data_IF_012995871634
#
_entry.id   IF_012995871634
#
_cell.length_a   1.000
_cell.length_b   1.000
_cell.length_c   1.000
_cell.angle_alpha   90.00
_cell.angle_beta   90.00
_cell.angle_gamma   90.00
#
_symmetry.space_group_name_H-M   'P 1'
#
loop_
_entity.id
_entity.type
_entity.pdbx_description
1 polymer ?
#
# COMPACT_ATOMS: atom_id res chain seq x y z
N UNK A 1 -9.19 -12.84 5.53
CA UNK A 1 -10.48 -12.76 6.00
C UNK A 1 -11.09 -13.90 6.77
N UNK A 2 -11.22 -14.98 6.39
CA UNK A 2 -11.77 -16.42 6.97
C UNK A 2 -11.21 -15.82 8.98
N UNK A 3 -10.44 -15.40 9.23
CA UNK A 3 -10.19 -15.00 10.87
C UNK A 3 -11.18 -14.23 11.42
N UNK A 4 -11.16 -12.61 10.09
CA UNK A 4 -12.34 -11.63 10.37
C UNK A 4 -13.67 -11.51 10.22
N UNK A 5 -13.77 -12.58 9.10
CA UNK A 5 -15.10 -13.02 8.98
C UNK A 5 -15.30 -14.40 8.60
N UNK A 6 -15.37 -14.74 9.41
CA UNK A 6 -15.63 -16.35 9.43
C UNK A 6 -16.65 -16.95 9.02
N UNK A 7 -16.79 -17.93 7.68
CA UNK A 7 -17.95 -18.86 7.42
C UNK A 7 -18.93 -18.99 8.62
N UNK A 8 -20.39 -18.76 8.15
CA UNK A 8 -21.26 -19.24 9.22
C UNK A 8 -22.35 -20.23 8.61
N UNK A 9 -22.13 -20.11 7.12
CA UNK A 9 -23.20 -20.64 6.12
C UNK A 9 -22.77 -21.56 5.32
N UNK A 10 -23.91 -22.73 4.84
CA UNK A 10 -23.11 -23.69 4.00
C UNK A 10 -23.41 -22.87 2.35
N UNK A 11 -21.94 -22.82 1.84
CA UNK A 11 -21.72 -22.52 0.53
C UNK A 11 -22.46 -23.10 -0.41
N UNK A 12 -23.23 -22.14 -1.18
CA UNK A 12 -24.12 -22.98 -2.39
C UNK A 12 -23.76 -22.85 -3.85
N UNK A 13 -22.53 -22.95 -3.60
CA UNK A 13 -21.66 -23.30 -4.87
C UNK A 13 -20.94 -24.40 -4.34
N UNK A 14 -21.01 -25.52 -5.15
CA UNK A 14 -20.34 -26.54 -4.65
C UNK A 14 -19.27 -26.68 -6.20
N UNK A 15 -17.82 -27.98 -6.11
CA UNK A 15 -17.34 -28.10 -7.47
C UNK A 15 -17.98 -28.40 -8.24
N UNK A 16 -18.81 -28.80 -8.15
CA UNK A 16 -19.69 -28.95 -9.72
C UNK A 16 -20.41 -28.25 -10.86
N UNK A 17 -20.67 -27.08 -9.94
CA UNK A 17 -21.15 -25.84 -9.93
C UNK A 17 -20.03 -24.90 -11.04
N UNK A 18 -18.47 -25.25 -10.45
CA UNK A 18 -17.75 -24.50 -11.45
C UNK A 18 -17.59 -24.97 -12.73
N UNK A 19 -17.53 -26.77 -12.74
CA UNK A 19 -17.80 -27.15 -13.72
C UNK A 19 -18.64 -26.94 -15.03
N UNK A 20 -19.63 -25.93 -14.56
CA UNK A 20 -20.80 -25.28 -15.64
C UNK A 20 -20.49 -24.04 -15.82
N UNK A 21 -19.14 -23.49 -15.45
CA UNK A 21 -19.24 -22.51 -15.93
C UNK A 21 -18.73 -21.93 -16.96
N UNK A 22 -19.72 -21.16 -18.11
CA UNK A 22 -19.73 -20.74 -19.64
C UNK A 22 -18.34 -19.66 -19.48
N UNK A 23 -16.78 -20.53 -20.05
CA UNK A 23 -16.11 -19.40 -20.44
C UNK A 23 -16.16 -19.05 -21.46
N UNK A 24 -15.39 -17.46 -21.76
CA UNK A 24 -15.17 -16.89 -22.63
C UNK A 24 -14.52 -17.66 -23.81
N UNK A 25 -15.00 -17.58 -24.65
CA UNK A 25 -13.99 -18.33 -26.12
C UNK A 25 -13.87 -17.42 -27.54
N UNK A 26 -12.83 -17.27 -27.11
CA UNK A 26 -12.18 -16.46 -27.86
C UNK A 26 -11.76 -17.15 -29.10
N UNK A 27 -11.70 -16.39 -30.12
CA UNK A 27 -11.08 -17.28 -31.58
C UNK A 27 -9.67 -18.02 -32.11
N UNK A 28 -8.76 -17.06 -30.90
CA UNK A 28 -7.64 -17.43 -30.94
C UNK A 28 -6.55 -16.41 -29.93
N UNK A 29 -5.48 -16.74 -30.00
CA UNK A 29 -4.83 -16.33 -28.97
C UNK A 29 -4.59 -14.25 -29.16
N UNK A 30 -4.38 -13.87 -30.48
CA UNK A 30 -4.32 -12.77 -30.63
C UNK A 30 -5.95 -11.96 -30.11
N UNK A 31 -7.56 -12.58 -30.59
CA UNK A 31 -8.23 -11.88 -30.43
C UNK A 31 -8.26 -12.31 -28.74
N UNK A 32 -8.25 -12.54 -28.18
CA UNK A 32 -7.99 -13.00 -26.61
C UNK A 32 -6.89 -11.68 -26.09
N UNK A 33 -5.76 -11.67 -26.82
CA UNK A 33 -4.84 -10.39 -26.09
C UNK A 33 -5.61 -8.89 -26.65
N UNK A 34 -6.09 -9.16 -27.50
CA UNK A 34 -7.23 -7.90 -28.78
C UNK A 34 -8.16 -7.48 -27.42
N UNK A 35 -8.47 -8.12 -26.96
CA UNK A 35 -9.78 -8.18 -26.21
C UNK A 35 -9.34 -7.69 -24.50
N UNK A 36 -8.48 -8.35 -24.12
CA UNK A 36 -7.95 -8.11 -22.95
C UNK A 36 -6.91 -6.61 -22.68
N UNK A 37 -6.37 -6.34 -24.16
CA UNK A 37 -5.85 -4.85 -24.28
C UNK A 37 -6.96 -4.05 -24.49
N UNK A 38 -8.41 -4.44 -24.72
CA UNK A 38 -8.95 -3.26 -25.09
C UNK A 38 -9.80 -2.89 -23.17
N UNK A 39 -10.25 -4.24 -23.04
CA UNK A 39 -10.52 -4.46 -21.53
C UNK A 39 -9.72 -3.12 -20.53
N UNK A 40 -8.75 -3.58 -20.57
CA UNK A 40 -7.23 -2.43 -20.09
C UNK A 40 -7.35 -1.30 -19.68
N UNK A 41 -8.09 -0.70 -20.98
CA UNK A 41 -8.20 1.14 -21.28
C UNK A 41 -8.69 1.40 -19.50
N UNK A 42 -10.28 0.62 -19.36
CA UNK A 42 -11.57 1.13 -18.24
C UNK A 42 -10.86 1.31 -17.11
N UNK A 43 -9.89 -0.07 -17.04
CA UNK A 43 -8.80 0.11 -15.34
C UNK A 43 -7.93 1.02 -15.27
N UNK A 44 -7.34 1.39 -16.52
CA UNK A 44 -6.30 2.14 -16.78
C UNK A 44 -6.48 3.63 -16.17
N UNK A 45 -7.81 3.79 -16.94
CA UNK A 45 -8.59 5.64 -16.81
C UNK A 45 -8.82 5.46 -15.54
N UNK A 46 -9.85 4.41 -14.63
CA UNK A 46 -9.84 4.46 -13.17
C UNK A 46 -8.40 4.99 -12.70
N UNK A 47 -7.61 4.11 -12.76
CA UNK A 47 -6.54 4.49 -12.05
C UNK A 47 -5.95 5.77 -12.07
N UNK A 48 -5.92 6.18 -13.21
CA UNK A 48 -5.27 7.63 -13.61
C UNK A 48 -5.99 8.58 -13.23
N UNK A 49 -7.46 8.38 -13.20
CA UNK A 49 -8.10 9.24 -12.45
C UNK A 49 -8.12 9.70 -10.93
N UNK A 50 -8.32 8.43 -10.44
CA UNK A 50 -8.42 8.76 -9.06
C UNK A 50 -6.82 8.99 -8.35
N UNK A 51 -5.40 8.30 -9.12
CA UNK A 51 -4.27 8.95 -8.83
C UNK A 51 -4.14 10.97 -8.66
N UNK A 52 -4.63 11.33 -9.80
CA UNK A 52 -5.18 12.75 -9.87
C UNK A 52 -5.84 13.03 -8.33
N UNK A 53 -7.09 12.82 -8.72
CA UNK A 53 -8.00 13.43 -7.51
C UNK A 53 -7.57 13.32 -5.99
N UNK A 54 -6.68 11.56 -5.93
CA UNK A 54 -6.16 11.70 -4.81
C UNK A 54 -4.81 12.52 -4.14
N UNK A 55 -4.21 12.78 -5.60
CA UNK A 55 -2.82 13.12 -5.26
C UNK A 55 -3.29 14.93 -5.10
N UNK A 56 -4.27 15.43 -5.68
CA UNK A 56 -4.58 16.47 -5.02
C UNK A 56 -5.43 16.73 -3.84
N UNK A 57 -5.99 15.87 -3.70
CA UNK A 57 -6.66 15.75 -2.07
C UNK A 57 -5.38 15.67 -1.30
N UNK A 58 -4.43 14.99 -1.39
CA UNK A 58 -3.31 15.11 -0.12
C UNK A 58 -3.05 16.32 -0.51
N UNK A 59 -2.63 17.12 -1.83
CA UNK A 59 -2.23 18.40 -1.62
C UNK A 59 -2.89 19.17 -0.58
N UNK A 60 -4.15 18.95 -0.59
CA UNK A 60 -5.24 20.32 -0.14
C UNK A 60 -5.14 19.92 1.31
N UNK A 61 -4.97 18.59 1.91
CA UNK A 61 -4.98 17.95 3.01
C UNK A 61 -3.51 18.53 3.98
N UNK A 62 -2.16 18.68 3.28
CA UNK A 62 -1.18 18.96 3.47
C UNK A 62 -1.02 20.34 3.73
N UNK A 63 -1.85 21.05 2.85
CA UNK A 63 -1.81 22.76 2.84
C UNK A 63 -2.28 23.09 4.56
N UNK A 64 -3.52 22.93 4.26
CA UNK A 64 -4.82 22.48 5.40
C UNK A 64 -4.37 22.45 7.00
N UNK A 65 -3.27 21.22 7.07
CA UNK A 65 -2.49 20.47 7.88
C UNK A 65 -1.59 21.69 8.51
N UNK A 66 -0.94 22.06 7.64
CA UNK A 66 0.07 23.21 7.25
C UNK A 66 0.01 24.06 8.27
N UNK A 67 -1.31 24.98 7.46
CA UNK A 67 -1.57 26.33 8.05
C UNK A 67 -2.46 26.06 9.67
N UNK A 68 -2.51 24.99 9.98
CA UNK A 68 -3.10 24.96 10.90
C UNK A 68 -1.72 24.77 12.11
N UNK A 69 -1.29 23.78 11.77
CA UNK A 69 0.36 23.42 12.64
C UNK A 69 0.74 24.93 12.79
N UNK A 70 0.62 26.15 11.81
CA UNK A 70 1.41 27.03 12.06
C UNK A 70 0.34 27.91 13.18
N UNK A 71 -0.89 27.87 12.67
CA UNK A 71 -1.76 28.43 14.15
C UNK A 71 -1.73 27.74 15.76
N UNK A 72 -0.94 26.52 15.66
CA UNK A 72 -0.96 25.93 16.68
C UNK A 72 0.78 26.89 17.27
N UNK A 73 1.33 27.11 16.66
CA UNK A 73 2.11 27.47 16.98
C UNK A 73 3.96 26.84 16.80
N UNK A 74 3.41 25.76 15.62
CA UNK A 74 4.56 24.71 15.31
C UNK A 74 5.54 25.92 14.37
N UNK A 75 6.86 25.39 14.51
CA UNK A 75 8.21 26.34 13.79
C UNK A 75 7.96 25.31 12.15
N UNK A 76 7.67 24.11 12.66
CA UNK A 76 8.09 23.29 11.31
C UNK A 76 6.78 23.47 10.57
N UNK A 77 6.94 22.73 9.08
CA UNK A 77 5.39 21.93 8.11
C UNK A 77 4.94 20.78 8.58
N UNK A 78 4.26 21.02 9.49
CA UNK A 78 3.19 19.89 9.78
C UNK A 78 2.51 19.32 8.52
N UNK A 79 2.70 18.21 8.51
CA UNK A 79 2.44 17.66 6.98
C UNK A 79 1.14 16.39 7.30
N UNK A 80 0.61 16.21 6.40
CA UNK A 80 -0.45 14.85 6.52
C UNK A 80 0.66 13.78 6.72
N UNK A 81 1.42 13.17 5.93
CA UNK A 81 2.06 12.14 5.88
C UNK A 81 2.91 11.96 7.53
N UNK A 82 3.83 13.05 8.06
CA UNK A 82 3.72 13.92 9.64
C UNK A 82 3.17 13.30 10.11
N UNK A 83 1.57 13.46 10.41
CA UNK A 83 0.63 12.87 11.46
C UNK A 83 0.57 11.56 11.36
N UNK A 84 0.37 10.59 10.08
CA UNK A 84 0.12 9.47 9.44
C UNK A 84 1.30 8.76 10.11
N UNK A 85 2.60 9.34 10.18
CA UNK A 85 3.29 8.44 10.85
C UNK A 85 3.62 8.31 12.32
N UNK A 86 3.09 8.51 12.65
CA UNK A 86 2.87 9.05 14.32
C UNK A 86 1.99 7.84 14.57
N UNK A 87 0.53 7.92 13.78
CA UNK A 87 -0.20 7.02 14.03
C UNK A 87 0.21 5.60 13.51
N UNK A 88 0.95 5.20 12.43
CA UNK A 88 1.23 3.90 12.35
C UNK A 88 2.67 3.32 13.13
N UNK A 89 3.27 4.39 13.60
CA UNK A 89 4.65 4.33 14.45
C UNK A 89 4.10 2.46 15.46
N UNK A 90 3.61 2.13 15.85
CA UNK A 90 3.18 1.60 16.64
C UNK A 90 3.35 0.02 16.00
N UNK A 91 2.63 0.22 14.69
CA UNK A 91 2.53 -0.94 13.95
C UNK A 91 3.97 -1.39 13.20
N UNK A 92 4.67 -0.45 12.76
CA UNK A 92 6.17 -0.54 11.73
C UNK A 92 6.85 -0.87 12.83
N UNK A 93 6.69 -0.80 14.15
CA UNK A 93 7.33 -1.53 15.15
C UNK A 93 7.38 -3.62 15.58
N UNK A 94 5.76 -3.14 15.68
CA UNK A 94 5.25 -4.66 15.91
C UNK A 94 5.67 -5.67 14.59
N UNK A 95 6.08 -4.98 13.37
CA UNK A 95 6.34 -5.46 12.09
C UNK A 95 7.96 -6.16 12.33
N UNK A 96 8.47 -5.46 13.38
CA UNK A 96 10.04 -5.56 13.36
C UNK A 96 10.68 -4.77 12.93
N UNK A 97 10.12 -3.90 12.54
CA UNK A 97 11.32 -2.68 12.11
C UNK A 97 12.01 -1.41 13.08
N UNK A 98 13.19 -1.45 12.92
CA UNK A 98 14.00 -0.66 13.85
C UNK A 98 13.50 0.81 14.21
N UNK A 99 12.99 0.99 16.04
CA UNK A 99 12.49 2.12 16.22
C UNK A 99 13.18 3.30 15.46
N UNK A 100 14.30 3.90 15.20
CA UNK A 100 14.87 4.31 13.84
C UNK A 100 14.62 4.68 12.55
N UNK A 101 13.96 3.83 12.06
CA UNK A 101 13.01 3.52 10.62
C UNK A 101 11.70 3.75 10.81
N UNK A 102 11.12 3.33 12.20
CA UNK A 102 9.80 2.90 12.14
C UNK A 102 9.14 4.04 12.03
N UNK A 103 9.16 5.69 11.92
CA UNK A 103 8.73 6.85 11.97
C UNK A 103 8.78 6.43 9.78
N UNK A 104 9.58 6.56 9.21
CA UNK A 104 9.45 6.22 7.75
C UNK A 104 8.49 5.49 7.35
N UNK A 105 8.77 3.89 7.76
CA UNK A 105 7.90 3.00 7.54
C UNK A 105 6.26 3.15 7.51
N UNK A 106 6.16 3.63 8.96
CA UNK A 106 4.67 3.93 9.37
C UNK A 106 4.25 5.12 8.35
N UNK A 107 5.18 5.97 7.92
CA UNK A 107 4.68 6.92 6.66
C UNK A 107 4.32 5.97 5.70
N UNK A 108 4.97 5.47 5.47
CA UNK A 108 4.27 4.64 3.85
C UNK A 108 3.18 4.10 4.26
N UNK A 109 2.82 2.77 5.14
CA UNK A 109 2.26 2.31 5.20
C UNK A 109 0.73 3.55 5.23
N UNK A 110 0.91 4.66 6.15
CA UNK A 110 -0.08 5.71 6.02
C UNK A 110 -0.60 6.06 4.93
N UNK A 111 0.30 6.54 4.24
CA UNK A 111 0.32 7.01 2.52
C UNK A 111 -0.49 5.95 1.77
N UNK A 112 -0.05 4.39 2.03
CA UNK A 112 -0.86 3.33 1.29
C UNK A 112 -2.30 3.25 1.73
N UNK A 113 -2.26 3.32 3.32
CA UNK A 113 -3.55 3.57 3.53
C UNK A 113 -4.68 4.20 3.45
N UNK A 114 -4.38 5.59 3.25
CA UNK A 114 -5.31 6.97 2.76
C UNK A 114 -5.08 7.49 1.67
N UNK A 115 -4.34 6.92 0.74
CA UNK A 115 -4.15 7.61 -0.43
C UNK A 115 -4.06 5.88 -1.47
N UNK A 116 -2.78 5.86 -1.72
CA UNK A 116 -2.73 4.54 -2.16
C UNK A 116 -0.89 4.05 -2.73
N UNK A 117 -1.04 3.05 -3.04
CA UNK A 117 0.06 1.85 -2.75
C UNK A 117 1.19 2.63 -3.67
N UNK A 118 0.49 3.06 -4.82
CA UNK A 118 1.43 3.68 -6.18
C UNK A 118 2.41 5.04 -5.71
N UNK A 119 1.53 5.61 -4.69
CA UNK A 119 2.39 6.91 -4.33
C UNK A 119 3.62 6.77 -3.16
N UNK A 120 3.15 5.53 -2.16
CA UNK A 120 3.55 5.00 -0.61
C UNK A 120 4.99 4.13 -1.96
N UNK A 121 4.64 3.63 -3.23
CA UNK A 121 6.00 2.87 -3.81
C UNK A 121 7.01 4.06 -4.79
N UNK A 122 6.30 4.74 -5.31
CA UNK A 122 6.93 6.26 -5.30
C UNK A 122 7.79 6.48 -4.37
N UNK A 123 7.56 7.01 -3.45
CA UNK A 123 7.75 7.27 -2.33
C UNK A 123 9.31 6.42 -2.01
N UNK A 124 9.08 5.44 -1.48
CA UNK A 124 10.32 4.07 -0.95
C UNK A 124 11.13 3.69 -2.24
N UNK A 125 11.03 4.21 -3.76
CA UNK A 125 11.61 4.25 -4.79
C UNK A 125 12.99 5.41 -4.50
N UNK A 126 12.21 6.23 -4.18
CA UNK A 126 13.46 7.50 -3.66
C UNK A 126 14.23 7.18 -2.60
N UNK A 127 13.47 6.60 -1.64
CA UNK A 127 14.14 6.00 -0.28
C UNK A 127 15.41 4.98 -0.76
N UNK A 128 15.17 4.13 -1.76
CA UNK A 128 16.10 3.11 -2.19
C UNK A 128 17.27 3.78 -3.05
N UNK A 129 16.83 4.49 -3.45
CA UNK A 129 17.88 5.62 -4.37
C UNK A 129 18.79 6.14 -3.84
N UNK A 130 18.49 7.23 -2.85
CA UNK A 130 18.79 7.72 -1.53
C UNK A 130 20.08 6.79 -0.75
N UNK A 131 19.36 5.66 -0.57
CA UNK A 131 20.87 4.54 0.27
C UNK A 131 21.41 3.87 -0.79
N UNK A 132 21.40 3.66 -1.92
CA UNK A 132 22.63 3.43 -2.83
C UNK A 132 23.39 4.53 -3.27
N UNK A 133 23.08 5.46 -3.33
CA UNK A 133 23.69 7.03 -3.59
C UNK A 133 24.69 6.81 -2.42
N UNK A 134 24.13 7.06 -0.86
CA UNK A 134 24.74 7.36 0.34
C UNK A 134 26.18 5.94 0.05
N UNK A 135 25.14 4.36 0.11
CA UNK A 135 26.59 3.60 -0.05
C UNK A 135 27.72 3.63 -0.71
N UNK A 136 27.41 4.52 -2.09
CA UNK A 136 28.23 4.39 -3.31
C UNK A 136 29.27 6.01 -2.25
N UNK A 137 29.21 6.56 -1.61
CA UNK A 137 29.67 7.59 -1.84
C UNK A 137 30.87 7.22 -0.08
N UNK A 138 29.67 6.22 0.79
CA UNK A 138 30.60 6.16 2.34
C UNK A 138 30.46 4.82 2.66
N UNK A 139 30.35 4.06 1.69
CA UNK A 139 30.77 2.47 1.73
C UNK A 139 29.78 2.14 2.69
N UNK A 140 29.93 0.24 3.38
CA UNK A 140 28.55 -0.66 3.86
C UNK A 140 29.23 -0.17 6.02
N UNK A 141 30.48 0.93 5.95
CA UNK A 141 30.82 0.41 7.75
C UNK A 141 29.68 1.98 8.06
N UNK A 142 28.89 2.40 8.10
CA UNK A 142 28.51 3.91 8.92
C UNK A 142 27.19 3.31 8.70
N UNK A 143 27.03 2.72 10.43
CA UNK A 143 25.48 3.29 10.66
C UNK A 143 25.10 4.95 11.03
N UNK A 144 25.22 5.58 9.66
CA UNK A 144 25.30 7.29 9.77
C UNK A 144 23.65 7.18 9.54
N UNK A 145 22.68 7.19 10.15
CA UNK A 145 21.34 7.72 9.68
C UNK A 145 21.68 9.14 9.89
N UNK A 146 21.69 10.26 8.73
CA UNK A 146 21.60 11.52 8.87
C UNK A 146 21.13 12.00 7.41
N UNK A 147 19.19 11.90 7.65
CA UNK A 147 18.69 13.51 7.27
C UNK A 147 17.74 13.45 7.76
N UNK A 148 17.18 14.45 8.84
CA UNK A 148 16.06 14.84 9.40
C UNK A 148 15.59 16.06 8.19
N UNK A 149 14.76 15.93 7.61
CA UNK A 149 14.38 16.94 7.22
C UNK A 149 13.73 16.65 5.53
N UNK A 150 12.49 16.45 4.88
CA UNK A 150 12.55 16.02 3.65
C UNK A 150 12.85 14.55 2.69
N UNK A 151 13.18 14.93 1.49
CA UNK A 151 13.07 13.79 0.28
C UNK A 151 14.66 13.01 0.92
N UNK A 152 15.30 13.84 1.30
CA UNK A 152 16.73 12.70 1.52
C UNK A 152 16.73 11.96 2.43
N UNK A 153 15.75 10.99 2.93
CA UNK A 153 15.72 9.90 3.92
C UNK A 153 16.76 8.63 3.62
N UNK A 154 17.39 8.14 3.74
CA UNK A 154 18.14 6.85 3.66
C UNK A 154 17.78 5.79 5.37
N UNK A 155 17.24 4.61 4.56
CA UNK A 155 16.71 3.40 5.90
C UNK A 155 17.31 2.35 5.00
N UNK A 156 17.96 1.58 6.40
CA UNK A 156 18.92 0.11 6.18
C UNK A 156 17.94 -1.01 5.44
N UNK A 157 18.27 -1.24 4.45
CA UNK A 157 17.58 -2.75 3.44
C UNK A 157 17.12 -3.71 4.00
N UNK A 158 16.81 -3.84 5.58
CA UNK A 158 15.89 -4.99 6.17
C UNK A 158 14.67 -4.10 6.23
N UNK A 159 14.63 -2.85 6.34
CA UNK A 159 13.41 -1.90 6.77
C UNK A 159 12.76 -1.41 4.97
N UNK A 160 13.44 -1.34 4.13
CA UNK A 160 13.06 -1.42 2.88
C UNK A 160 12.34 -2.47 2.66
N UNK A 161 12.87 -3.54 3.02
CA UNK A 161 12.35 -4.90 2.36
C UNK A 161 10.51 -5.40 3.30
N UNK A 162 10.78 -4.75 4.44
CA UNK A 162 9.49 -4.68 5.51
C UNK A 162 8.47 -4.02 5.00
N UNK A 163 8.96 -2.53 4.59
CA UNK A 163 8.30 -1.75 3.69
C UNK A 163 7.46 -2.16 2.46
N UNK A 164 8.25 -2.49 1.85
CA UNK A 164 7.98 -3.48 0.11
C UNK A 164 6.71 -4.43 0.24
N UNK A 165 7.17 -5.45 1.32
CA UNK A 165 5.60 -6.57 1.92
C UNK A 165 4.83 -5.95 2.20
N UNK A 166 4.84 -4.68 3.27
CA UNK A 166 3.94 -3.82 3.66
C UNK A 166 2.59 -3.09 2.81
N UNK A 167 3.57 -2.50 1.84
CA UNK A 167 2.55 -1.64 0.60
C UNK A 167 2.30 -2.67 -0.61
N UNK A 168 2.83 -4.51 -0.38
CA UNK A 168 2.41 -5.06 -1.60
C UNK A 168 0.74 -5.14 -1.15
N UNK A 169 0.04 -4.45 -1.78
CA UNK A 169 -1.48 -4.72 -1.53
C UNK A 169 -2.73 -3.90 -1.57
N UNK A 170 -3.76 -4.12 -2.49
CA UNK A 170 -4.79 -2.56 -3.07
C UNK A 170 -5.49 -2.23 -1.83
N UNK A 171 -4.85 -2.63 -0.38
CA UNK A 171 -5.95 -2.53 0.82
C UNK A 171 -5.42 -0.95 1.04
N UNK A 172 -6.71 -0.07 0.48
CA UNK A 172 -6.48 1.29 0.87
C UNK A 172 -8.26 2.00 0.47
N UNK A 173 -8.05 3.26 1.02
CA UNK A 173 -9.49 3.46 1.01
C UNK A 173 -10.15 3.96 -0.93
N UNK A 174 -9.30 4.27 -1.66
CA UNK A 174 -9.83 4.54 -2.52
C UNK A 174 -9.95 3.30 -4.10
N UNK A 175 -9.25 2.16 -3.24
CA UNK A 175 -9.38 0.96 -3.80
C UNK A 175 -10.36 0.00 -3.43
N UNK A 176 -11.02 0.35 -2.70
CA UNK A 176 -12.59 0.42 -1.41
C UNK A 176 -13.35 0.58 -2.26
N UNK A 177 -13.38 1.79 -3.19
CA UNK A 177 -14.64 2.50 -3.35
C UNK A 177 -14.49 1.81 -4.95
N UNK A 178 -13.35 1.26 -5.45
CA UNK A 178 -13.51 1.30 -6.77
C UNK A 178 -14.03 -0.61 -6.97
N UNK A 179 -13.50 -0.89 -6.00
CA UNK A 179 -14.37 -2.30 -5.86
C UNK A 179 -15.53 -3.05 -5.32
N UNK A 180 -16.08 -1.88 -4.44
CA UNK A 180 -17.37 -1.48 -4.22
C UNK A 180 -18.15 -1.54 -5.27
N UNK A 181 -18.19 -0.52 -6.63
CA UNK A 181 -18.62 -0.45 -7.45
C UNK A 181 -18.62 -1.26 -8.48
N UNK A 182 -17.36 -1.72 -8.82
CA UNK A 182 -17.05 -3.22 -9.41
C UNK A 182 -18.19 -4.20 -9.15
N UNK A 183 -17.82 -5.06 -8.20
CA UNK A 183 -18.71 -5.73 -7.41
C UNK A 183 -20.31 -5.52 -7.07
N UNK A 184 -20.36 -4.20 -7.15
CA UNK A 184 -22.10 -4.10 -7.07
C UNK A 184 -22.29 -3.58 -8.61
N UNK A 185 -22.00 -3.52 -9.55
CA UNK A 185 -21.85 -3.81 -11.20
C UNK A 185 -22.25 -5.24 -11.28
N UNK A 186 -21.62 -6.13 -10.64
CA UNK A 186 -22.02 -7.68 -11.08
C UNK A 186 -22.99 -8.10 -10.05
N UNK A 187 -22.55 -7.66 -8.98
CA UNK A 187 -24.16 -8.20 -8.26
C UNK A 187 -25.07 -7.42 -7.91
N UNK A 188 -25.48 -6.61 -8.76
CA UNK A 188 -26.75 -5.13 -8.03
C UNK A 188 -27.44 -5.52 -6.89
N UNK A 189 -28.09 -6.64 -6.74
CA UNK A 189 -28.62 -6.84 -5.10
C UNK A 189 -28.11 -7.54 -4.29
N UNK A 190 -26.69 -7.55 -4.36
CA UNK A 190 -25.89 -7.82 -2.93
C UNK A 190 -25.19 -6.37 -2.50
N UNK A 191 -25.07 -5.06 -3.03
CA UNK A 191 -24.73 -3.97 -2.75
C UNK A 191 -24.55 -3.61 -1.11
N UNK A 192 -25.96 -3.66 -0.54
CA UNK A 192 -25.44 -3.45 0.76
C UNK A 192 -24.53 -4.42 1.74
N UNK A 193 -24.79 -5.90 0.98
CA UNK A 193 -23.61 -6.47 1.56
C UNK A 193 -22.35 -6.20 1.38
N UNK A 194 -21.83 -5.57 0.07
CA UNK A 194 -20.56 -5.31 -0.61
C UNK A 194 -20.17 -4.00 0.51
N UNK A 195 -20.79 -3.18 0.37
CA UNK A 195 -20.89 -1.81 0.99
C UNK A 195 -20.15 -2.15 2.57
N UNK A 196 -21.05 -2.89 3.20
CA UNK A 196 -21.22 -3.03 5.17
C UNK A 196 -19.83 -3.56 4.84
N UNK A 197 -19.38 -5.18 3.94
CA UNK A 197 -18.37 -5.79 3.98
C UNK A 197 -16.94 -4.71 4.13
N UNK A 198 -17.21 -3.70 2.98
CA UNK A 198 -15.75 -3.24 2.81
C UNK A 198 -14.61 -2.89 3.54
N UNK A 199 -15.23 -1.75 4.71
CA UNK A 199 -14.36 -1.38 5.83
C UNK A 199 -13.68 -2.48 6.61
N UNK A 200 -14.24 -3.99 6.50
CA UNK A 200 -13.80 -4.82 7.10
C UNK A 200 -12.52 -5.85 6.18
N UNK A 201 -12.81 -5.73 5.14
CA UNK A 201 -11.61 -6.10 4.09
C UNK A 201 -10.98 -5.26 3.88
N UNK A 202 -10.89 -3.95 4.10
CA UNK A 202 -9.82 -3.39 4.00
C UNK A 202 -8.93 -2.90 5.21
N UNK A 203 -9.35 -3.82 6.24
CA UNK A 203 -8.53 -3.81 7.40
C UNK A 203 -8.06 -5.43 7.79
N UNK A 204 -8.61 -6.44 7.41
CA UNK A 204 -8.02 -7.54 6.45
C UNK A 204 -6.64 -7.55 5.62
N UNK A 205 -7.11 -6.76 4.73
CA UNK A 205 -6.03 -6.97 3.61
C UNK A 205 -4.84 -6.32 4.04
N UNK A 206 -5.20 -5.28 4.44
CA UNK A 206 -3.97 -4.48 5.36
C UNK A 206 -3.13 -5.49 6.25
N UNK A 207 -3.74 -5.94 7.34
CA UNK A 207 -3.50 -7.44 8.12
C UNK A 207 -2.43 -8.61 7.44
N UNK A 208 -3.13 -8.68 6.22
CA UNK A 208 -2.42 -9.76 5.73
C UNK A 208 -1.01 -9.38 5.06
N UNK A 209 -1.03 -7.83 4.16
CA UNK A 209 0.23 -7.30 3.95
C UNK A 209 1.18 -7.46 5.09
N UNK A 210 0.84 -6.96 6.42
CA UNK A 210 1.40 -7.09 7.15
C UNK A 210 1.81 -7.86 7.87
N UNK A 211 1.63 -9.23 7.97
CA UNK A 211 1.75 -10.43 8.30
C UNK A 211 2.70 -11.01 7.36
N UNK A 212 2.75 -11.00 6.03
CA UNK A 212 3.91 -10.85 4.82
C UNK A 212 5.04 -10.12 5.29
N UNK A 213 4.78 -9.01 5.28
CA UNK A 213 6.20 -8.36 5.92
C UNK A 213 6.93 -8.45 7.27
N UNK A 214 6.39 -8.88 8.06
CA UNK A 214 6.83 -9.38 9.80
C UNK A 214 7.34 -11.15 9.59
N UNK A 215 6.76 -11.54 7.97
CA UNK A 215 7.54 -12.81 7.76
C UNK A 215 8.46 -12.64 6.89
N UNK A 216 8.47 -11.60 5.86
CA UNK A 216 9.86 -11.51 5.29
C UNK A 216 11.17 -10.80 6.32
N UNK A 217 10.28 -10.10 6.78
CA UNK A 217 11.42 -9.45 7.89
C UNK A 217 12.30 -10.49 9.49
N UNK A 218 11.80 -11.88 9.31
CA UNK A 218 12.06 -12.69 9.81
C UNK A 218 13.56 -13.38 9.20
N UNK A 219 13.22 -13.66 7.42
CA UNK A 219 14.27 -14.38 6.89
C UNK A 219 15.43 -13.26 6.31
N UNK A 220 15.42 -12.09 6.57
CA UNK A 220 15.66 -11.41 5.87
C UNK A 220 16.57 -10.52 7.13
N UNK A 221 18.03 -10.38 6.81
CA UNK A 221 19.39 -9.94 7.88
C UNK A 221 19.57 -9.16 7.18
N UNK A 222 20.25 -7.93 7.54
CA UNK A 222 21.42 -6.66 7.45
C UNK A 222 22.42 -7.32 6.77
N UNK A 223 22.82 -8.55 7.18
CA UNK A 223 24.43 -9.27 6.62
C UNK A 223 23.67 -9.62 5.20
N UNK A 224 22.56 -10.10 4.91
CA UNK A 224 22.16 -11.03 3.21
C UNK A 224 21.96 -10.03 2.59
N UNK A 225 22.12 -8.28 2.45
CA UNK A 225 21.79 -7.23 1.87
C UNK A 225 22.67 -6.52 1.41
N UNK A 226 24.00 -6.70 2.24
CA UNK A 226 25.00 -5.99 1.62
C UNK A 226 26.07 -6.87 0.72
N UNK A 227 25.18 -7.90 -0.03
CA UNK A 227 25.83 -8.74 -1.02
C UNK A 227 24.76 -8.69 -2.27
N UNK A 228 23.62 -7.98 -2.41
CA UNK A 228 22.46 -8.14 -3.29
C UNK A 228 22.00 -7.08 -3.64
N UNK A 229 22.46 -5.88 -3.26
CA UNK A 229 21.25 -4.37 -3.25
C UNK A 229 21.76 -3.28 -3.92
#
# INVERSE_FOLDING_TARGET
SKLVYPETRKSRTRVEDVRRLKLARYGGIVEAAGAGAIASLSVIGAIAANLIAFVSILAFINSTVTWLGYRAGLSFPLTFEFVLSFLFWPLALVMGVPPRDCRQVAELIGIKTFLNEFIAYQRLITIKENHRAFLSEFGNGTDLVYAWSGNDIVIPGRSVVIATYSLCGFSNLGSMGILIGALTAMAPSRRADIAHCGPRALIAGSIACFITACVAGLFVTDADLVMNF
#
